data_IF_427085458600
#
_entry.id   IF_427085458600
#
_cell.length_a   1.000
_cell.length_b   1.000
_cell.length_c   1.000
_cell.angle_alpha   90.00
_cell.angle_beta   90.00
_cell.angle_gamma   90.00
#
_symmetry.space_group_name_H-M   'P 1'
#
loop_
_entity.id
_entity.type
_entity.pdbx_description
1 polymer ?
#
# COMPACT_ATOMS: atom_id res chain seq x y z
N UNK A 1 96.46 0.56 55.61
CA UNK A 1 96.90 -1.00 55.54
C UNK A 1 95.65 -1.31 55.20
N UNK A 2 94.35 -1.89 56.16
CA UNK A 2 93.48 -2.72 55.29
C UNK A 2 92.75 -2.12 54.23
N UNK A 3 92.09 -0.78 53.71
CA UNK A 3 91.87 -0.42 52.55
C UNK A 3 92.99 -0.81 51.42
N UNK A 4 94.42 -0.11 50.99
CA UNK A 4 95.16 -0.82 50.51
C UNK A 4 95.18 -2.34 50.04
N UNK A 5 95.06 -3.06 50.76
CA UNK A 5 95.06 -4.73 50.80
C UNK A 5 93.98 -5.23 49.90
N UNK A 6 93.08 -4.41 50.20
CA UNK A 6 91.34 -4.80 49.26
C UNK A 6 92.15 -4.13 47.86
N UNK A 7 92.32 -3.18 47.59
CA UNK A 7 92.51 -2.66 46.52
C UNK A 7 93.83 -3.75 45.59
N UNK A 8 94.95 -4.14 46.19
CA UNK A 8 95.45 -5.01 45.71
C UNK A 8 94.90 -6.58 44.72
N UNK A 9 93.60 -6.82 45.46
CA UNK A 9 92.85 -8.21 45.16
C UNK A 9 91.57 -7.85 44.47
N UNK A 10 91.40 -6.40 43.93
CA UNK A 10 90.20 -6.34 43.70
C UNK A 10 90.16 -6.90 42.38
N UNK A 11 90.66 -6.80 41.29
CA UNK A 11 91.11 -7.27 40.28
C UNK A 11 90.74 -8.72 40.15
N UNK A 12 91.51 -9.82 40.75
CA UNK A 12 91.12 -10.66 40.73
C UNK A 12 89.99 -11.30 41.44
N UNK A 13 89.41 -10.71 42.43
CA UNK A 13 88.28 -10.89 42.84
C UNK A 13 86.88 -10.63 41.80
N UNK A 14 87.31 -9.51 41.20
CA UNK A 14 86.17 -9.42 40.20
C UNK A 14 86.38 -10.31 38.76
N UNK A 15 87.31 -10.64 38.76
CA UNK A 15 87.62 -11.55 37.95
C UNK A 15 86.56 -13.14 38.33
N UNK A 16 86.87 -13.19 39.65
CA UNK A 16 86.28 -14.47 39.99
C UNK A 16 85.00 -14.43 40.02
N UNK A 17 84.44 -13.13 40.33
CA UNK A 17 82.46 -13.00 40.23
C UNK A 17 82.16 -12.91 38.64
N UNK A 18 82.99 -12.56 37.89
CA UNK A 18 82.64 -12.41 36.40
C UNK A 18 82.99 -13.65 35.91
N UNK A 19 83.86 -14.85 36.13
CA UNK A 19 83.91 -16.04 35.09
C UNK A 19 82.74 -17.05 36.53
N UNK A 20 82.30 -16.73 37.90
CA UNK A 20 80.83 -17.58 38.32
C UNK A 20 79.51 -16.84 37.69
N UNK A 21 79.69 -15.62 37.46
CA UNK A 21 78.43 -15.19 36.48
C UNK A 21 78.54 -15.94 35.09
N UNK A 22 79.34 -15.92 34.26
CA UNK A 22 79.33 -16.46 33.25
C UNK A 22 79.33 -17.65 33.28
N UNK A 23 79.88 -18.59 34.17
CA UNK A 23 79.69 -19.99 34.31
C UNK A 23 78.09 -20.64 34.67
N UNK A 24 77.52 -19.50 35.16
CA UNK A 24 76.10 -19.75 35.77
C UNK A 24 75.19 -19.28 34.74
N UNK A 25 75.25 -18.63 33.35
CA UNK A 25 74.83 -17.95 32.41
C UNK A 25 73.94 -16.63 33.13
N UNK A 26 74.24 -16.01 33.84
CA UNK A 26 74.01 -14.85 34.83
C UNK A 26 73.66 -13.48 33.74
N UNK A 27 72.30 -13.26 33.92
CA UNK A 27 72.05 -12.18 32.70
C UNK A 27 72.93 -11.07 32.28
N UNK A 28 74.04 -10.54 33.93
CA UNK A 28 74.39 -9.84 34.27
C UNK A 28 75.73 -9.71 34.72
N UNK A 29 76.62 -9.54 33.78
CA UNK A 29 77.85 -9.69 33.91
C UNK A 29 79.06 -8.86 34.46
N UNK A 30 79.72 -8.96 35.62
CA UNK A 30 79.86 -7.02 36.54
C UNK A 30 81.81 -7.21 35.79
N UNK A 31 81.73 -7.23 34.69
CA UNK A 31 82.92 -6.85 33.95
C UNK A 31 83.93 -5.09 33.84
N UNK A 32 82.42 -4.43 34.75
CA UNK A 32 83.07 -3.05 34.91
C UNK A 32 83.79 -2.78 36.20
N UNK A 33 83.59 -4.08 37.06
CA UNK A 33 84.09 -3.85 38.21
C UNK A 33 85.53 -3.67 38.37
N UNK A 34 86.23 -3.82 37.55
CA UNK A 34 87.86 -3.49 37.36
C UNK A 34 88.36 -3.56 36.14
N UNK A 35 89.60 -2.75 36.11
CA UNK A 35 90.15 -2.58 34.60
C UNK A 35 90.47 -4.00 34.04
N UNK A 36 90.57 -4.45 34.50
CA UNK A 36 91.58 -6.37 33.88
C UNK A 36 89.82 -6.68 33.82
N UNK A 37 89.19 -7.27 34.19
CA UNK A 37 87.43 -7.96 33.58
C UNK A 37 87.19 -6.77 32.55
N UNK A 38 87.25 -5.63 32.37
CA UNK A 38 87.12 -4.93 30.82
C UNK A 38 88.28 -4.88 29.74
N UNK A 39 89.39 -5.41 30.20
CA UNK A 39 89.93 -5.44 28.65
C UNK A 39 89.91 -7.54 28.81
N UNK A 40 89.32 -7.85 29.48
CA UNK A 40 89.60 -9.15 29.26
C UNK A 40 87.93 -9.51 28.80
N UNK A 41 86.80 -8.54 28.88
CA UNK A 41 85.97 -8.75 28.36
C UNK A 41 85.44 -9.87 27.31
N UNK A 42 86.44 -9.30 26.21
CA UNK A 42 85.97 -10.41 24.82
C UNK A 42 86.70 -11.82 25.16
N UNK A 43 87.51 -12.19 26.31
CA UNK A 43 88.24 -13.69 26.44
C UNK A 43 86.96 -14.58 27.10
N UNK A 44 86.36 -13.76 27.94
CA UNK A 44 85.25 -14.52 28.46
C UNK A 44 83.98 -13.78 28.29
N UNK A 45 83.48 -14.72 27.61
CA UNK A 45 81.71 -14.66 27.41
C UNK A 45 81.77 -13.73 26.31
N UNK A 46 83.03 -13.69 25.47
CA UNK A 46 82.83 -12.88 24.08
C UNK A 46 83.31 -13.41 22.81
N UNK A 47 84.07 -12.93 21.82
CA UNK A 47 84.29 -13.38 20.51
C UNK A 47 85.82 -13.86 19.94
N UNK A 48 86.24 -13.54 21.21
CA UNK A 48 87.90 -14.32 20.95
C UNK A 48 88.10 -15.80 21.17
N UNK A 49 88.72 -16.35 21.23
CA UNK A 49 89.41 -17.72 21.20
C UNK A 49 90.44 -17.58 22.61
N UNK A 50 89.93 -18.29 23.08
CA UNK A 50 90.54 -18.54 24.80
C UNK A 50 91.31 -19.46 25.53
N UNK A 51 92.47 -19.71 25.95
CA UNK A 51 92.99 -20.29 26.66
C UNK A 51 93.50 -20.18 28.22
N UNK A 52 93.13 -20.52 29.35
CA UNK A 52 93.14 -20.32 30.79
C UNK A 52 94.66 -21.57 31.09
N UNK A 53 95.76 -21.00 31.50
CA UNK A 53 96.54 -21.75 32.19
C UNK A 53 96.65 -21.39 33.54
N UNK A 54 96.40 -22.52 34.24
CA UNK A 54 96.01 -22.54 35.85
C UNK A 54 96.99 -23.09 36.51
N UNK A 55 98.12 -22.97 37.24
CA UNK A 55 99.37 -22.65 37.88
C UNK A 55 99.49 -22.98 39.78
N UNK A 56 99.61 -24.01 40.09
CA UNK A 56 99.05 -24.54 41.52
C UNK A 56 100.53 -25.04 41.98
N UNK A 57 101.19 -25.21 43.48
CA UNK A 57 101.78 -25.49 44.59
C UNK A 57 101.80 -27.04 44.81
N UNK A 58 102.60 -27.99 44.28
CA UNK A 58 102.54 -29.34 44.42
C UNK A 58 102.98 -30.06 46.39
N UNK A 59 103.47 -28.93 46.90
CA UNK A 59 103.35 -29.12 48.66
C UNK A 59 102.44 -28.86 49.61
N UNK A 60 101.68 -29.95 50.27
CA UNK A 60 100.72 -29.79 51.30
C UNK A 60 100.66 -28.62 52.02
N UNK A 61 101.42 -27.65 52.09
CA UNK A 61 101.61 -26.23 52.65
C UNK A 61 100.40 -25.22 51.80
N UNK A 62 100.65 -25.76 50.48
CA UNK A 62 99.88 -24.86 49.57
C UNK A 62 98.09 -25.65 49.21
N UNK A 63 97.88 -26.79 49.86
CA UNK A 63 96.50 -27.08 50.25
C UNK A 63 95.56 -26.09 49.56
N UNK A 64 95.32 -25.07 51.05
CA UNK A 64 94.19 -24.42 50.25
C UNK A 64 93.82 -23.54 49.06
N UNK A 65 95.05 -22.98 48.66
CA UNK A 65 95.47 -22.26 47.22
C UNK A 65 95.03 -22.60 46.76
N UNK A 66 96.02 -24.31 46.06
CA UNK A 66 96.04 -25.08 44.97
C UNK A 66 94.44 -25.40 44.78
N UNK A 67 93.55 -25.82 45.86
CA UNK A 67 92.08 -26.43 45.81
C UNK A 67 91.05 -25.19 45.24
N UNK A 68 91.78 -23.98 45.96
CA UNK A 68 90.68 -22.52 45.16
C UNK A 68 91.25 -22.18 43.83
N UNK A 69 92.76 -22.16 43.19
CA UNK A 69 92.82 -22.40 42.11
C UNK A 69 92.46 -23.25 40.95
N UNK A 70 91.88 -24.39 41.22
CA UNK A 70 91.87 -25.37 40.74
C UNK A 70 90.20 -25.26 40.80
N UNK A 71 89.32 -24.79 41.64
CA UNK A 71 87.97 -24.87 41.57
C UNK A 71 87.57 -23.48 40.76
N UNK A 72 88.94 -22.30 40.23
CA UNK A 72 88.42 -21.60 39.52
C UNK A 72 88.44 -21.65 38.76
N UNK A 73 89.44 -22.94 37.67
CA UNK A 73 89.60 -23.31 36.29
C UNK A 73 88.84 -23.84 36.02
N UNK A 74 88.06 -24.90 36.82
CA UNK A 74 86.69 -26.20 36.44
C UNK A 74 85.71 -24.79 36.47
N UNK A 75 85.28 -23.62 37.21
CA UNK A 75 84.48 -22.59 36.65
C UNK A 75 84.38 -22.01 35.03
N UNK A 76 86.21 -21.49 35.24
CA UNK A 76 86.30 -20.83 33.66
C UNK A 76 85.98 -22.16 32.68
N UNK A 77 86.17 -23.06 32.61
CA UNK A 77 86.17 -24.28 31.70
C UNK A 77 84.36 -24.09 30.91
N UNK A 78 83.60 -23.82 32.17
CA UNK A 78 82.04 -23.48 31.84
C UNK A 78 81.96 -22.67 30.91
N UNK A 79 82.85 -21.36 30.87
CA UNK A 79 82.74 -20.06 29.95
C UNK A 79 82.28 -20.32 28.41
N UNK A 80 81.60 -20.18 27.85
CA UNK A 80 81.40 -20.57 26.08
C UNK A 80 81.23 -19.02 25.52
N UNK A 81 82.70 -18.75 24.53
CA UNK A 81 81.99 -18.25 23.43
C UNK A 81 81.69 -17.94 22.41
N UNK A 82 81.18 -16.79 21.98
CA UNK A 82 80.44 -16.91 20.43
C UNK A 82 81.79 -16.11 19.37
N UNK A 83 82.29 -16.96 19.10
CA UNK A 83 83.22 -16.67 17.66
C UNK A 83 82.56 -15.68 16.82
N UNK A 84 83.04 -14.57 16.09
CA UNK A 84 82.87 -13.99 15.38
C UNK A 84 83.81 -13.93 14.50
N UNK A 85 83.88 -14.41 13.00
CA UNK A 85 84.80 -14.15 11.81
C UNK A 85 84.81 -12.41 11.67
N UNK A 86 85.50 -12.08 11.90
CA UNK A 86 85.85 -10.75 11.04
C UNK A 86 85.77 -10.69 9.86
N UNK A 87 84.65 -10.54 8.96
CA UNK A 87 84.32 -10.06 7.65
C UNK A 87 85.35 -9.20 7.04
N UNK A 88 86.19 -9.32 6.58
CA UNK A 88 86.29 -7.42 5.19
C UNK A 88 85.53 -7.56 4.34
N UNK A 89 84.30 -6.65 4.92
CA UNK A 89 83.64 -6.35 3.83
C UNK A 89 84.32 -5.45 2.42
N UNK A 90 84.32 -6.13 1.42
CA UNK A 90 84.58 -5.13 -0.01
C UNK A 90 83.56 -4.04 -0.30
N UNK A 91 83.77 -2.83 0.41
CA UNK A 91 82.82 -1.50 0.31
C UNK A 91 82.92 -1.58 -1.27
N UNK A 92 83.73 -1.54 -2.18
CA UNK A 92 83.33 -1.52 -3.17
C UNK A 92 82.29 -2.24 -4.76
N UNK A 93 82.31 -3.45 -3.94
CA UNK A 93 81.55 -4.88 -4.47
C UNK A 93 80.06 -4.25 -3.91
N UNK A 94 80.02 -3.91 -2.43
CA UNK A 94 79.05 -3.77 -2.43
C UNK A 94 78.06 -2.34 -2.60
N UNK A 95 78.77 -1.37 -2.69
CA UNK A 95 78.54 0.04 -3.90
C UNK A 95 77.59 -0.28 -4.56
N UNK A 96 78.27 -1.28 -5.50
CA UNK A 96 78.11 -1.67 -6.95
C UNK A 96 76.67 -2.27 -6.76
N UNK A 97 76.47 -3.42 -6.18
CA UNK A 97 75.21 -4.07 -5.87
C UNK A 97 74.40 -3.35 -5.39
N UNK A 98 74.43 -2.35 -4.50
CA UNK A 98 73.27 -1.32 -3.75
C UNK A 98 72.40 -0.33 -5.08
N UNK A 99 73.86 0.22 -5.90
CA UNK A 99 73.64 0.70 -7.22
C UNK A 99 72.88 -0.05 -8.23
N UNK A 100 72.90 -0.96 -8.71
CA UNK A 100 72.21 -2.15 -9.22
C UNK A 100 70.80 -2.33 -9.08
N UNK A 101 71.03 -2.41 -7.69
CA UNK A 101 69.45 -2.76 -7.00
C UNK A 101 68.63 -1.35 -7.16
N UNK A 102 69.33 -0.29 -6.49
CA UNK A 102 68.47 1.42 -7.34
C UNK A 102 68.10 1.16 -8.54
N UNK A 103 68.91 0.95 -9.49
CA UNK A 103 68.90 1.62 -10.61
C UNK A 103 67.65 0.37 -11.13
N UNK A 104 67.15 -0.92 -10.75
CA UNK A 104 66.41 -1.86 -11.28
C UNK A 104 65.31 -1.71 -10.51
N UNK A 105 64.88 -0.73 -8.79
CA UNK A 105 63.70 -0.66 -8.30
C UNK A 105 63.55 0.76 -9.02
N UNK A 106 64.07 1.78 -9.58
CA UNK A 106 63.10 3.04 -10.01
C UNK A 106 62.95 2.69 -11.31
N UNK A 107 63.81 1.69 -12.09
CA UNK A 107 63.11 0.85 -13.59
C UNK A 107 61.38 0.68 -13.21
N UNK A 108 61.47 -0.10 -12.30
CA UNK A 108 60.70 -1.00 -12.44
C UNK A 108 59.55 -0.48 -11.39
N UNK A 109 59.60 0.65 -10.46
CA UNK A 109 58.90 1.47 -10.27
C UNK A 109 57.97 2.46 -10.82
N UNK A 110 58.89 3.09 -12.21
CA UNK A 110 58.50 3.98 -13.29
C UNK A 110 57.51 2.86 -14.06
N UNK A 111 57.67 1.68 -14.46
CA UNK A 111 57.15 0.65 -14.87
C UNK A 111 55.64 0.25 -14.72
N UNK A 112 55.68 0.17 -13.48
CA UNK A 112 54.31 0.33 -12.30
C UNK A 112 53.65 1.23 -12.15
N UNK A 113 54.27 2.55 -12.37
CA UNK A 113 53.00 3.88 -12.16
C UNK A 113 52.74 4.44 -13.52
N UNK A 114 53.10 3.93 -14.75
CA UNK A 114 52.70 4.22 -16.17
C UNK A 114 51.63 3.08 -16.27
N UNK A 115 51.83 1.67 -15.52
CA UNK A 115 51.04 0.88 -16.15
C UNK A 115 49.31 1.59 -14.85
N UNK A 116 49.89 1.78 -13.90
CA UNK A 116 48.71 2.23 -12.86
C UNK A 116 48.09 3.35 -13.48
N UNK A 117 48.92 4.71 -14.38
CA UNK A 117 48.00 5.67 -14.91
C UNK A 117 47.23 5.14 -16.27
N UNK A 118 47.84 4.61 -16.55
CA UNK A 118 47.15 3.50 -18.19
C UNK A 118 45.46 3.04 -17.43
N UNK A 119 45.51 2.06 -16.35
CA UNK A 119 44.37 1.88 -15.83
C UNK A 119 43.34 2.73 -15.06
N UNK A 120 44.06 3.74 -14.06
CA UNK A 120 43.05 4.98 -13.54
C UNK A 120 42.50 5.84 -15.14
N UNK A 121 43.35 6.18 -16.06
CA UNK A 121 42.87 6.45 -17.20
C UNK A 121 41.61 5.60 -17.90
N UNK A 122 41.71 4.77 -18.37
CA UNK A 122 40.64 3.49 -18.77
C UNK A 122 39.32 3.11 -17.95
N UNK A 123 39.92 3.13 -16.57
CA UNK A 123 38.31 3.43 -15.49
C UNK A 123 37.88 4.80 -15.45
N UNK A 124 38.52 5.59 -15.48
CA UNK A 124 37.90 7.32 -15.58
C UNK A 124 37.18 7.64 -16.90
N UNK A 125 37.45 6.89 -17.83
CA UNK A 125 36.74 7.06 -19.19
C UNK A 125 35.64 6.45 -18.99
N UNK A 126 35.55 4.89 -18.90
CA UNK A 126 34.35 4.08 -18.22
C UNK A 126 33.04 4.65 -17.35
N UNK A 127 33.87 5.40 -16.57
CA UNK A 127 32.97 5.79 -14.86
C UNK A 127 32.55 6.89 -16.09
N UNK A 128 32.52 7.96 -17.29
CA UNK A 128 32.68 8.93 -17.50
C UNK A 128 31.10 8.85 -18.38
N UNK A 129 31.64 7.30 -19.49
CA UNK A 129 30.76 6.76 -20.22
C UNK A 129 29.66 6.29 -19.73
N UNK A 130 29.73 5.69 -18.26
CA UNK A 130 28.80 5.08 -17.48
C UNK A 130 27.73 6.21 -17.01
N UNK A 131 28.36 7.39 -16.40
CA UNK A 131 27.68 8.61 -15.73
C UNK A 131 26.47 9.30 -16.88
N UNK A 132 27.63 9.40 -17.85
CA UNK A 132 26.33 9.78 -19.37
C UNK A 132 25.37 9.19 -19.83
N UNK A 133 24.99 7.98 -19.73
CA UNK A 133 24.63 7.00 -19.79
C UNK A 133 23.66 7.08 -19.30
N UNK A 134 23.78 7.21 -17.59
CA UNK A 134 23.01 6.98 -16.50
C UNK A 134 22.00 7.95 -16.63
N UNK A 135 22.58 9.51 -17.03
CA UNK A 135 21.88 10.79 -16.92
C UNK A 135 20.84 10.68 -18.27
N UNK A 136 21.04 9.88 -19.55
CA UNK A 136 19.91 10.07 -20.46
C UNK A 136 19.28 9.23 -20.33
N UNK A 137 19.37 8.19 -19.28
CA UNK A 137 18.09 7.06 -18.57
C UNK A 137 17.34 8.07 -17.83
N UNK A 138 17.68 8.25 -16.81
CA UNK A 138 17.69 9.67 -16.21
C UNK A 138 16.26 10.88 -16.65
N UNK A 139 16.94 11.35 -17.72
CA UNK A 139 15.97 12.05 -18.50
C UNK A 139 14.71 11.80 -19.23
N UNK A 140 14.68 10.60 -20.19
CA UNK A 140 14.06 9.64 -20.54
C UNK A 140 13.00 9.49 -19.55
N UNK A 141 13.45 8.57 -18.35
CA UNK A 141 12.36 8.10 -17.39
C UNK A 141 11.69 9.88 -17.18
N UNK A 142 12.77 10.78 -16.81
CA UNK A 142 11.43 12.08 -16.52
C UNK A 142 10.25 12.20 -17.46
N UNK A 143 10.78 12.01 -18.74
CA UNK A 143 9.92 12.37 -20.00
C UNK A 143 8.65 11.50 -19.58
N UNK A 144 8.95 10.10 -19.37
CA UNK A 144 7.81 9.54 -19.31
C UNK A 144 6.90 9.35 -18.23
N UNK A 145 7.59 9.52 -17.25
CA UNK A 145 6.69 10.30 -15.73
C UNK A 145 6.27 11.18 -16.05
N UNK A 146 6.33 12.65 -16.43
CA UNK A 146 5.45 13.73 -17.12
C UNK A 146 4.52 13.36 -17.65
N UNK A 147 4.57 12.44 -18.96
CA UNK A 147 3.51 12.09 -19.84
C UNK A 147 2.20 11.11 -19.44
N UNK A 148 3.07 10.67 -18.40
CA UNK A 148 1.94 8.99 -17.71
C UNK A 148 0.77 10.49 -16.71
N UNK A 149 1.76 10.93 -15.99
CA UNK A 149 1.09 11.90 -15.08
C UNK A 149 0.10 12.88 -16.12
N UNK A 150 0.28 13.74 -17.30
CA UNK A 150 -0.37 14.29 -17.87
C UNK A 150 -1.81 14.04 -18.19
N UNK A 151 -1.59 12.41 -18.98
CA UNK A 151 -2.36 11.14 -19.16
C UNK A 151 -3.20 11.01 -18.34
N UNK A 152 -2.96 10.88 -16.71
CA UNK A 152 -3.55 10.38 -15.64
C UNK A 152 -4.39 11.72 -15.22
N UNK A 153 -3.98 12.70 -15.51
CA UNK A 153 -4.90 13.95 -15.22
C UNK A 153 -6.33 14.39 -16.35
N UNK A 154 -5.88 13.71 -17.65
CA UNK A 154 -6.62 13.97 -18.57
C UNK A 154 -8.16 12.77 -18.38
N UNK A 155 -7.87 11.65 -17.49
CA UNK A 155 -8.56 10.41 -17.50
C UNK A 155 -9.27 10.53 -16.27
N UNK A 156 -8.52 11.98 -15.45
CA UNK A 156 -9.10 12.10 -13.70
C UNK A 156 -10.14 13.04 -14.41
N UNK A 157 -10.13 13.86 -15.14
CA UNK A 157 -10.89 14.81 -15.43
C UNK A 157 -11.89 14.43 -16.36
N UNK A 158 -11.92 13.25 -17.53
CA UNK A 158 -12.67 12.77 -18.41
C UNK A 158 -13.80 11.87 -17.28
N UNK A 159 -13.40 11.34 -16.44
CA UNK A 159 -14.09 10.52 -15.32
C UNK A 159 -14.78 11.17 -14.05
N UNK A 160 -14.58 12.52 -13.96
CA UNK A 160 -15.32 13.37 -13.17
C UNK A 160 -16.15 14.59 -14.14
N UNK A 161 -16.10 14.48 -14.82
CA UNK A 161 -17.15 14.67 -16.07
C UNK A 161 -18.32 13.63 -16.56
N UNK A 162 -17.95 12.57 -16.56
CA UNK A 162 -18.39 11.65 -16.80
C UNK A 162 -19.43 11.05 -15.20
N UNK A 163 -18.80 11.38 -14.46
CA UNK A 163 -19.94 11.01 -13.19
C UNK A 163 -21.07 12.22 -13.28
N UNK A 164 -20.51 13.13 -13.39
CA UNK A 164 -21.42 14.31 -13.42
C UNK A 164 -22.41 14.17 -14.59
N UNK A 165 -22.13 13.99 -15.64
CA UNK A 165 -23.90 13.59 -16.83
C UNK A 165 -24.28 12.36 -15.62
N UNK A 166 -23.88 11.67 -15.09
CA UNK A 166 -24.54 10.24 -14.93
C UNK A 166 -25.14 10.93 -13.70
N UNK A 167 -25.16 11.30 -12.61
CA UNK A 167 -25.89 12.25 -12.16
C UNK A 167 -27.16 13.26 -12.56
N UNK A 168 -26.91 13.76 -13.58
CA UNK A 168 -27.67 14.47 -14.42
C UNK A 168 -28.86 13.67 -14.41
N UNK A 169 -28.32 12.61 -15.10
CA UNK A 169 -29.36 11.34 -15.89
C UNK A 169 -30.01 10.68 -15.19
N UNK A 170 -29.32 10.38 -13.55
CA UNK A 170 -30.24 9.67 -13.08
C UNK A 170 -31.14 10.62 -12.02
N UNK A 171 -30.76 11.94 -12.20
CA UNK A 171 -31.55 13.13 -11.46
C UNK A 171 -33.28 13.16 -12.41
N UNK A 172 -32.55 13.48 -13.96
CA UNK A 172 -33.68 13.35 -15.05
C UNK A 172 -34.65 11.65 -14.61
N UNK A 173 -34.34 10.61 -14.30
CA UNK A 173 -34.94 9.73 -14.68
C UNK A 173 -35.93 9.55 -12.81
N UNK A 174 -35.09 10.16 -11.88
CA UNK A 174 -36.25 9.96 -11.53
C UNK A 174 -37.14 11.21 -11.35
N UNK A 175 -37.03 12.24 -11.97
CA UNK A 175 -38.58 13.11 -11.94
C UNK A 175 -39.50 12.34 -13.11
N UNK A 176 -38.53 11.62 -14.35
CA UNK A 176 -39.17 11.02 -15.31
C UNK A 176 -40.54 9.68 -14.58
N UNK A 177 -39.43 9.14 -13.38
CA UNK A 177 -40.22 8.04 -12.84
C UNK A 177 -41.60 8.40 -12.26
N UNK A 178 -41.25 9.51 -11.07
CA UNK A 178 -42.68 10.45 -10.28
C UNK A 178 -43.61 10.65 -11.43
N UNK A 179 -43.19 11.30 -12.54
CA UNK A 179 -44.04 11.60 -13.86
C UNK A 179 -44.63 10.24 -13.94
N UNK A 180 -44.05 9.31 -14.67
CA UNK A 180 -45.32 8.19 -14.59
C UNK A 180 -45.77 7.79 -13.43
N UNK A 181 -45.22 7.68 -12.41
CA UNK A 181 -46.50 6.91 -11.07
C UNK A 181 -47.83 8.03 -11.09
N UNK A 182 -47.63 9.59 -11.16
CA UNK A 182 -48.70 10.24 -10.95
C UNK A 182 -49.56 9.84 -12.15
N UNK A 183 -48.62 9.72 -13.59
CA UNK A 183 -49.87 9.49 -14.56
C UNK A 183 -50.81 8.25 -14.57
N UNK A 184 -50.36 7.43 -14.16
CA UNK A 184 -50.74 6.16 -13.56
C UNK A 184 -51.53 6.02 -12.79
N UNK A 185 -51.38 6.92 -11.55
CA UNK A 185 -52.18 7.18 -10.56
C UNK A 185 -53.75 7.96 -11.16
N UNK A 186 -53.24 9.08 -11.70
CA UNK A 186 -54.69 9.91 -12.38
C UNK A 186 -55.54 9.24 -13.13
N UNK A 187 -54.73 8.31 -14.48
CA UNK A 187 -55.58 7.34 -15.06
C UNK A 187 -56.06 6.26 -14.40
N UNK A 188 -56.04 5.57 -13.24
CA UNK A 188 -56.47 4.81 -12.68
C UNK A 188 -57.73 5.65 -11.84
N UNK A 189 -57.91 6.86 -11.51
CA UNK A 189 -58.77 7.91 -11.27
C UNK A 189 -59.80 8.21 -11.46
N UNK A 190 -59.59 8.20 -13.07
CA UNK A 190 -60.16 8.66 -14.31
C UNK A 190 -61.04 7.73 -14.61
N UNK A 191 -60.58 6.03 -14.56
CA UNK A 191 -61.21 4.93 -15.29
C UNK A 191 -62.26 4.40 -14.00
N UNK A 192 -61.80 4.44 -12.53
CA UNK A 192 -62.31 4.34 -11.27
C UNK A 192 -63.60 5.88 -11.31
N UNK A 193 -63.52 6.93 -11.79
CA UNK A 193 -64.47 7.49 -11.73
C UNK A 193 -65.04 7.71 -13.24
N UNK A 194 -65.24 6.73 -14.18
CA UNK A 194 -65.77 6.61 -15.42
C UNK A 194 -66.79 5.28 -15.03
N UNK A 195 -65.86 4.23 -14.15
CA UNK A 195 -67.10 3.18 -13.71
C UNK A 195 -67.91 3.05 -12.76
N UNK A 196 -67.45 4.27 -11.69
CA UNK A 196 -68.73 4.98 -10.76
C UNK A 196 -69.90 5.64 -11.76
N UNK A 197 -69.31 6.54 -12.48
CA UNK A 197 -70.37 7.22 -13.55
C UNK A 197 -71.48 6.15 -14.61
N UNK A 198 -70.45 5.49 -15.35
CA UNK A 198 -71.13 4.26 -16.02
C UNK A 198 -72.51 3.38 -14.84
N UNK A 199 -71.84 3.09 -13.59
CA UNK A 199 -72.90 2.48 -12.77
C UNK A 199 -74.31 3.51 -12.20
N UNK A 200 -73.67 4.56 -12.03
CA UNK A 200 -74.72 5.91 -11.79
C UNK A 200 -75.70 5.85 -12.87
N UNK A 201 -75.00 6.45 -14.41
CA UNK A 201 -76.49 6.18 -15.18
C UNK A 201 -76.43 5.13 -15.45
N UNK A 202 -75.97 3.70 -15.43
CA UNK A 202 -77.01 2.36 -15.87
C UNK A 202 -78.49 2.40 -14.45
N UNK A 203 -78.60 2.83 -13.44
CA UNK A 203 -78.98 3.05 -12.31
C UNK A 203 -80.02 3.68 -12.28
N UNK A 204 -79.77 4.91 -13.01
CA UNK A 204 -80.57 5.91 -12.99
C UNK A 204 -81.47 5.40 -14.24
N UNK A 205 -81.06 4.91 -15.23
CA UNK A 205 -81.64 4.89 -17.12
C UNK A 205 -82.83 3.57 -16.33
N UNK A 206 -82.51 2.71 -15.53
CA UNK A 206 -82.68 1.45 -14.64
C UNK A 206 -84.58 2.14 -14.28
N UNK A 207 -84.25 2.96 -12.98
CA UNK A 207 -85.17 3.78 -12.45
C UNK A 207 -86.15 4.48 -13.55
N UNK A 208 -85.21 5.29 -14.51
CA UNK A 208 -86.18 6.12 -15.16
C UNK A 208 -87.27 5.08 -15.91
N UNK A 209 -86.64 4.01 -16.43
CA UNK A 209 -87.42 2.89 -17.09
C UNK A 209 -88.38 2.36 -15.96
N UNK A 210 -88.51 2.08 -14.84
CA UNK A 210 -89.52 1.37 -13.96
C UNK A 210 -90.52 2.81 -14.29
N UNK A 211 -89.70 4.15 -13.72
CA UNK A 211 -90.98 5.38 -13.95
C UNK A 211 -92.27 5.59 -15.01
N UNK A 212 -91.44 4.78 -15.91
CA UNK A 212 -91.79 5.54 -17.59
C UNK A 212 -93.04 4.47 -17.22
N UNK A 213 -92.69 2.79 -17.28
CA UNK A 213 -93.78 2.08 -17.01
C UNK A 213 -94.67 2.01 -16.04
N UNK A 214 -94.15 2.31 -15.06
CA UNK A 214 -95.66 3.00 -14.21
C UNK A 214 -96.21 3.76 -14.42
N UNK A 215 -95.96 5.35 -15.60
CA UNK A 215 -96.94 6.01 -15.78
C UNK A 215 -97.36 5.62 -16.71
N UNK A 216 -97.06 4.56 -17.85
CA UNK A 216 -97.86 4.16 -19.44
C UNK A 216 -99.00 3.21 -18.29
N UNK A 217 -98.80 2.35 -17.19
CA UNK A 217 -100.03 1.61 -16.59
C UNK A 217 -101.17 2.79 -16.44
N UNK A 218 -100.43 4.03 -15.38
CA UNK A 218 -101.12 5.09 -14.86
C UNK A 218 -101.84 5.48 -16.28
N UNK A 219 -101.82 6.10 -17.18
CA UNK A 219 -102.31 6.34 -18.39
C UNK A 219 -103.53 5.54 -18.77
N UNK A 220 -103.05 4.03 -19.46
CA UNK A 220 -103.78 2.95 -19.48
C UNK A 220 -105.14 2.80 -18.84
N UNK A 221 -105.14 2.62 -17.22
CA UNK A 221 -105.85 2.93 -16.26
C UNK A 221 -107.04 4.23 -16.53
N UNK A 222 -106.30 5.30 -16.35
CA UNK A 222 -106.96 6.31 -16.91
C UNK A 222 -107.82 6.03 -18.27
N UNK A 223 -107.40 5.19 -19.30
CA UNK A 223 -107.93 4.78 -20.50
C UNK A 223 -109.06 4.33 -20.50
N UNK A 224 -109.21 3.16 -20.09
CA UNK A 224 -109.96 2.67 -19.25
C UNK A 224 -111.29 2.82 -18.43
N UNK A 225 -110.49 4.03 -17.63
CA UNK A 225 -112.05 4.71 -17.22
C UNK A 225 -112.49 5.97 -18.26
N UNK A 226 -111.83 6.39 -18.95
CA UNK A 226 -112.16 7.16 -20.06
C UNK A 226 -113.42 5.96 -21.18
N UNK A 227 -113.05 4.82 -21.58
CA UNK A 227 -113.86 4.40 -22.08
C UNK A 227 -115.16 3.41 -21.90
N UNK A 228 -114.89 3.54 -20.57
CA UNK A 228 -116.38 3.09 -19.36
C UNK A 228 -117.29 4.58 -19.16
N UNK A 229 -116.45 5.67 -19.17
CA UNK A 229 -117.26 7.01 -18.92
C UNK A 229 -118.22 7.28 -20.12
N UNK A 230 -117.26 6.85 -21.43
CA UNK A 230 -118.03 7.01 -22.89
C UNK A 230 -118.65 6.13 -23.24
N UNK A 231 -118.94 4.74 -22.64
CA UNK A 231 -119.79 3.85 -22.69
C UNK A 231 -121.54 4.02 -21.79
N UNK A 232 -121.30 5.00 -21.35
CA UNK A 232 -121.69 5.41 -19.96
C UNK A 232 -122.80 6.28 -20.38
N UNK A 233 -122.06 7.01 -21.63
CA UNK A 233 -122.67 8.23 -22.31
C UNK A 233 -123.68 7.52 -23.48
N UNK A 234 -123.22 6.40 -23.95
CA UNK A 234 -123.75 5.83 -25.45
C UNK A 234 -125.20 5.20 -24.52
N UNK A 235 -125.55 5.21 -23.60
CA UNK A 235 -126.45 4.46 -22.53
C UNK A 235 -127.76 5.36 -22.45
N UNK A 236 -126.78 6.49 -21.90
CA UNK A 236 -127.38 7.87 -21.95
C UNK A 236 -128.61 8.14 -23.11
N UNK A 237 -127.99 8.29 -24.38
CA UNK A 237 -128.32 8.51 -25.74
C UNK A 237 -129.40 7.87 -25.91
N UNK A 238 -129.25 6.51 -25.74
CA UNK A 238 -130.72 6.10 -26.58
C UNK A 238 -131.66 5.75 -25.03
N UNK A 239 -131.85 6.03 -23.85
CA UNK A 239 -132.62 6.89 -23.46
C UNK A 239 -133.55 7.90 -23.37
N UNK A 240 -132.78 8.58 -24.05
CA UNK A 240 -133.26 9.82 -24.67
C UNK A 240 -134.11 9.34 -25.67
N UNK A 241 -133.79 9.16 -26.94
CA UNK A 241 -134.29 8.60 -28.02
C UNK A 241 -135.79 7.80 -27.76
N UNK A 242 -136.00 6.80 -27.03
CA UNK A 242 -137.09 6.44 -26.52
C UNK A 242 -137.86 7.11 -25.54
N UNK A 243 -137.52 7.83 -25.20
CA UNK A 243 -138.20 9.25 -24.69
C UNK A 243 -138.85 10.09 -25.20
N UNK A 244 -138.15 10.07 -26.89
CA UNK A 244 -138.86 11.20 -27.84
C UNK A 244 -139.88 10.26 -28.25
N UNK A 245 -139.89 9.02 -28.63
CA UNK A 245 -140.79 8.47 -29.67
C UNK A 245 -141.80 7.85 -28.89
N UNK A 246 -142.24 7.97 -27.71
CA UNK A 246 -143.35 7.76 -26.49
C UNK A 246 -144.36 9.58 -26.80
N UNK A 247 -143.66 10.48 -26.89
CA UNK A 247 -143.64 11.81 -27.05
C UNK A 247 -144.76 11.90 -28.55
N UNK A 248 -144.54 11.30 -29.11
CA UNK A 248 -144.80 12.16 -30.31
C UNK A 248 -145.74 11.04 -30.46
N UNK A 249 -146.24 9.66 -29.98
CA UNK A 249 -147.28 8.56 -29.98
C UNK A 249 -148.73 9.39 -29.29
N UNK A 250 -148.50 10.11 -27.95
CA UNK A 250 -149.25 10.87 -27.52
C UNK A 250 -149.62 12.33 -28.19
N UNK A 251 -148.99 12.84 -28.95
CA UNK A 251 -149.26 13.59 -29.33
C UNK A 251 -150.75 13.42 -30.82
N UNK A 252 -150.28 12.14 -31.66
CA UNK A 252 -151.24 11.65 -32.38
C UNK A 252 -152.31 11.49 -31.78
N UNK A 253 -152.38 10.71 -30.95
CA UNK A 253 -153.98 10.72 -30.20
C UNK A 253 -154.98 11.68 -29.51
N UNK A 254 -154.11 12.64 -29.02
CA UNK A 254 -154.78 14.07 -29.12
C UNK A 254 -155.75 14.49 -30.23
N UNK A 255 -154.62 14.46 -31.13
CA UNK A 255 -155.34 15.46 -32.04
C UNK A 255 -156.66 14.83 -33.31
N UNK A 256 -156.83 12.99 -32.88
CA UNK A 256 -157.67 12.61 -33.45
C UNK A 256 -159.04 12.50 -32.42
N UNK A 257 -158.33 12.84 -31.13
CA UNK A 257 -160.12 13.04 -30.28
C UNK A 257 -160.43 14.44 -30.52
N UNK A 258 -160.13 15.52 -30.78
CA UNK A 258 -160.72 16.91 -31.32
C UNK A 258 -161.14 17.00 -32.62
N UNK A 259 -161.46 16.11 -33.36
CA UNK A 259 -161.67 16.11 -34.54
C UNK A 259 -163.03 15.51 -35.09
N UNK A 260 -163.09 13.93 -33.91
CA UNK A 260 -164.70 13.28 -33.93
C UNK A 260 -165.31 14.42 -32.85
N UNK A 261 -164.95 15.01 -31.86
CA UNK A 261 -165.85 16.22 -30.77
C UNK A 261 -166.34 17.63 -32.22
N UNK A 262 -165.45 17.78 -33.15
CA UNK A 262 -166.23 18.91 -34.05
C UNK A 262 -167.10 18.13 -34.62
N UNK A 263 -167.18 17.17 -35.66
CA UNK A 263 -168.32 16.63 -35.90
C UNK A 263 -169.60 16.02 -35.51
N UNK A 264 -169.38 15.78 -33.82
CA UNK A 264 -170.82 15.47 -32.89
C UNK A 264 -171.55 16.84 -32.80
N UNK A 265 -171.06 18.08 -32.78
CA UNK A 265 -172.06 19.34 -32.43
C UNK A 265 -173.04 19.63 -33.60
N UNK A 266 -172.87 19.11 -34.91
CA UNK A 266 -173.42 19.20 -35.71
C UNK A 266 -174.98 18.80 -35.77
N UNK A 267 -175.37 17.98 -35.07
CA UNK A 267 -176.71 17.15 -35.06
C UNK A 267 -177.89 17.32 -34.04
N UNK A 268 -177.26 17.81 -33.05
CA UNK A 268 -178.22 18.61 -31.91
C UNK A 268 -177.61 19.87 -31.51
#
# INVERSE_FOLDING_TARGET
MIEEAKFINLSLSSLGKCINALAENSSHIPTRDSKLTRMLRDSFGGTARTSLVVTIGPSARHHSETSSTVLFGQRAMKVVNTIRLKEEVDYETLYKNVENEVDHLTSEMERQQKLRHREKMQLEKRLKESETFLNDLKMISSVQIENLEKEKHQFEYAVKRLMQELEEKEGRNNVLSEKIVHLETSLNEKKQQQLESFSTTQILAETTKTYEKKMGELLRELEEERSRSASMKGHFNVLEQQLSDARSSAQFQENMARELKRELSKIT
#
